data_IF_656513031329
#
_entry.id   IF_656513031329
#
_cell.length_a   1.000
_cell.length_b   1.000
_cell.length_c   1.000
_cell.angle_alpha   90.00
_cell.angle_beta   90.00
_cell.angle_gamma   90.00
#
_symmetry.space_group_name_H-M   'P 1'
#
loop_
_entity.id
_entity.type
_entity.pdbx_description
1 polymer ?
#
# COMPACT_ATOMS: atom_id res chain seq x y z
N UNK A 1 -2.46 -19.79 11.34
CA UNK A 1 -1.30 -19.66 10.71
C UNK A 1 -1.22 -18.02 10.13
N UNK A 2 0.05 -17.24 10.24
CA UNK A 2 0.13 -15.61 9.72
C UNK A 2 0.44 -15.77 8.58
N UNK A 3 -0.44 -14.99 7.27
CA UNK A 3 -0.31 -14.45 6.50
C UNK A 3 0.64 -13.08 6.91
N UNK A 4 1.60 -13.16 6.06
CA UNK A 4 2.75 -11.86 5.34
C UNK A 4 4.05 -11.64 4.50
N UNK A 5 4.87 -10.56 4.23
CA UNK A 5 5.18 -10.58 3.17
C UNK A 5 5.97 -9.34 3.77
N UNK A 6 7.09 -9.39 3.15
CA UNK A 6 8.34 -8.24 2.92
C UNK A 6 7.75 -7.25 2.35
N UNK A 7 8.19 -5.36 2.41
CA UNK A 7 7.74 -4.79 1.64
C UNK A 7 9.17 -3.26 2.18
N UNK A 8 9.07 -2.66 1.33
CA UNK A 8 9.68 -1.33 1.44
C UNK A 8 8.97 -0.32 1.31
N UNK A 9 8.82 0.12 2.62
CA UNK A 9 8.11 1.91 2.24
C UNK A 9 8.54 2.88 1.40
N UNK A 10 7.89 2.92 0.13
CA UNK A 10 8.05 3.81 -1.09
C UNK A 10 7.85 5.37 -0.67
N UNK A 11 6.80 5.76 -0.07
CA UNK A 11 6.26 6.56 -0.01
C UNK A 11 4.96 7.00 0.45
N UNK A 12 4.21 8.53 0.29
CA UNK A 12 2.85 8.41 0.69
C UNK A 12 2.16 9.06 -0.77
N UNK A 13 1.08 8.82 -0.85
CA UNK A 13 0.33 9.45 -1.97
C UNK A 13 -1.62 9.85 -1.41
N UNK A 14 -1.97 9.50 -2.18
CA UNK A 14 -3.90 9.82 -1.87
C UNK A 14 -4.49 9.28 -3.25
N UNK A 15 -5.32 8.46 -2.85
CA UNK A 15 -6.73 7.90 -3.59
C UNK A 15 -7.86 8.43 -3.82
N UNK A 16 -8.90 8.43 -4.68
CA UNK A 16 -9.93 8.68 -5.08
C UNK A 16 -11.08 7.61 -4.92
N UNK A 17 -11.80 7.56 -4.03
CA UNK A 17 -12.67 6.38 -3.89
C UNK A 17 -13.89 6.53 -4.49
N UNK A 18 -14.93 5.53 -5.34
CA UNK A 18 -15.79 5.51 -5.79
C UNK A 18 -17.34 7.09 -5.53
N UNK A 19 -17.00 7.42 -4.07
CA UNK A 19 -18.24 8.22 -3.39
C UNK A 19 -17.44 8.97 -3.37
N UNK A 20 -16.20 9.98 -3.97
CA UNK A 20 -15.48 11.10 -4.45
C UNK A 20 -14.29 11.12 -3.39
N UNK A 21 -14.74 10.30 -1.75
CA UNK A 21 -13.59 10.80 -0.89
C UNK A 21 -12.26 10.81 -1.15
N UNK A 22 -11.27 11.56 -0.87
CA UNK A 22 -9.75 11.23 -0.84
C UNK A 22 -9.13 10.77 0.49
N UNK A 23 -8.49 9.67 0.35
CA UNK A 23 -8.33 8.83 1.39
C UNK A 23 -6.47 8.71 0.85
N UNK A 24 -5.88 9.32 1.56
CA UNK A 24 -4.11 9.40 2.11
C UNK A 24 -4.07 7.61 2.60
N UNK A 25 -3.15 7.07 1.73
CA UNK A 25 -2.18 6.26 1.58
C UNK A 25 -0.84 6.29 1.54
N UNK A 26 0.08 5.21 2.18
CA UNK A 26 1.28 4.96 2.17
C UNK A 26 1.55 3.89 1.20
N UNK A 27 2.42 4.00 0.04
CA UNK A 27 3.16 2.64 -1.16
C UNK A 27 3.94 1.83 -0.26
N UNK A 28 3.75 0.97 -0.53
CA UNK A 28 4.78 -0.30 -0.06
C UNK A 28 4.66 -1.12 -1.15
N UNK A 29 6.18 -1.33 -1.86
CA UNK A 29 6.30 -2.31 -2.51
C UNK A 29 6.61 -3.82 -1.95
N UNK A 30 6.19 -4.62 -2.96
CA UNK A 30 5.93 -5.94 -2.03
C UNK A 30 6.10 -7.07 -3.48
N UNK A 31 7.27 -7.52 -3.20
CA UNK A 31 7.67 -8.10 -4.18
C UNK A 31 8.41 -9.78 -4.09
N UNK A 32 8.62 -10.27 -4.96
CA UNK A 32 8.87 -11.24 -4.31
C UNK A 32 10.46 -11.70 -3.29
N UNK A 33 10.07 -12.52 -2.36
CA UNK A 33 11.22 -12.46 -1.55
C UNK A 33 11.68 -13.85 -2.00
N UNK A 34 12.89 -13.93 -2.55
CA UNK A 34 13.62 -14.68 -2.89
C UNK A 34 14.75 -15.04 -2.44
#
# INVERSE_FOLDING_TARGET
>A
MIQGILGKKLGMTQVFVADGRRIPVTVVEAGPCT
#
